data_IF_875035135845
#
_entry.id   IF_875035135845
#
_cell.length_a   1.000
_cell.length_b   1.000
_cell.length_c   1.000
_cell.angle_alpha   90.00
_cell.angle_beta   90.00
_cell.angle_gamma   90.00
#
_symmetry.space_group_name_H-M   'P 1'
#
loop_
_entity.id
_entity.type
_entity.pdbx_description
1 polymer ?
#
# COMPACT_ATOMS: atom_id res chain seq x y z
N UNK A 1 -33.24 -11.36 -26.90
CA UNK A 1 -33.75 -10.35 -26.26
C UNK A 1 -32.16 -10.21 -27.88
N UNK A 2 -32.26 -8.99 -27.97
CA UNK A 2 -30.84 -8.44 -29.18
C UNK A 2 -29.82 -7.78 -28.39
N UNK A 3 -28.93 -8.06 -28.29
CA UNK A 3 -27.97 -7.11 -27.13
C UNK A 3 -27.58 -5.70 -27.91
N UNK A 4 -27.73 -4.57 -27.53
CA UNK A 4 -26.91 -3.53 -28.40
C UNK A 4 -25.78 -3.55 -28.36
N UNK A 5 -25.50 -3.12 -29.26
CA UNK A 5 -23.40 -2.73 -29.46
C UNK A 5 -23.49 -1.61 -29.16
N UNK A 6 -22.65 -1.27 -28.25
CA UNK A 6 -21.94 0.16 -27.55
C UNK A 6 -21.13 0.46 -28.20
N UNK A 7 -20.54 1.90 -28.76
CA UNK A 7 -19.15 2.27 -29.23
C UNK A 7 -18.23 2.31 -28.14
N UNK A 8 -17.25 1.57 -28.16
CA UNK A 8 -16.08 1.14 -27.21
C UNK A 8 -14.73 1.68 -27.74
N UNK A 9 -13.66 1.69 -27.43
CA UNK A 9 -12.75 2.23 -28.25
C UNK A 9 -11.35 1.57 -26.90
N UNK A 10 -10.26 0.97 -27.82
CA UNK A 10 -8.95 0.69 -26.89
C UNK A 10 -8.12 1.54 -26.65
N UNK A 11 -7.65 1.11 -25.18
CA UNK A 11 -6.44 2.08 -25.13
C UNK A 11 -5.25 1.37 -24.38
N UNK A 12 -4.28 1.87 -24.32
CA UNK A 12 -3.28 0.73 -24.06
C UNK A 12 -3.10 1.45 -22.30
N UNK A 13 -2.47 0.32 -21.41
CA UNK A 13 -2.30 0.88 -20.16
C UNK A 13 -1.54 1.94 -19.65
N UNK A 14 -0.29 2.19 -20.67
CA UNK A 14 0.57 3.39 -20.83
C UNK A 14 0.04 4.36 -21.01
N UNK A 15 -1.17 4.44 -21.75
CA UNK A 15 -2.20 5.96 -22.09
C UNK A 15 -2.40 6.59 -21.00
N UNK A 16 -2.61 5.80 -19.93
CA UNK A 16 -2.78 6.33 -18.54
C UNK A 16 -1.53 6.30 -17.51
N UNK A 17 -1.37 7.85 -16.83
CA UNK A 17 -0.73 7.82 -15.32
C UNK A 17 -0.82 6.95 -14.67
N UNK A 18 0.81 6.69 -14.33
CA UNK A 18 0.64 5.85 -12.75
C UNK A 18 -0.13 6.16 -12.38
N UNK A 19 -0.64 5.38 -10.90
CA UNK A 19 -1.08 5.22 -9.45
C UNK A 19 0.06 6.15 -8.87
N UNK A 20 -0.69 7.38 -7.91
CA UNK A 20 0.06 8.01 -7.07
C UNK A 20 0.69 6.43 -6.19
N UNK A 21 1.69 7.27 -5.41
CA UNK A 21 2.23 5.95 -4.09
C UNK A 21 1.36 6.70 -2.99
N UNK A 22 0.34 5.67 -2.66
CA UNK A 22 -0.71 6.24 -1.65
C UNK A 22 -1.38 4.99 -1.45
N UNK A 23 -2.48 5.21 -0.10
CA UNK A 23 -3.38 4.53 0.57
C UNK A 23 -4.35 3.85 -0.29
N UNK A 24 -4.18 3.00 -0.70
CA UNK A 24 -5.21 2.30 -1.70
C UNK A 24 -6.48 2.12 -0.93
N UNK A 25 -6.36 1.25 0.44
CA UNK A 25 -7.54 0.68 1.00
C UNK A 25 -6.68 0.14 2.30
N UNK A 26 -7.96 0.88 3.46
CA UNK A 26 -7.67 0.30 4.82
C UNK A 26 -8.26 -0.77 5.13
N UNK A 27 -7.88 -1.69 5.92
CA UNK A 27 -8.77 -3.15 5.70
C UNK A 27 -9.84 -2.80 7.48
N UNK A 28 -10.16 -4.23 7.89
CA UNK A 28 -10.64 -4.01 9.29
C UNK A 28 -9.90 -4.49 10.10
N UNK A 29 -8.32 -4.57 10.28
CA UNK A 29 -7.69 -4.08 10.93
C UNK A 29 -6.66 -2.71 11.46
N UNK A 30 -7.08 -2.00 10.34
CA UNK A 30 -6.83 -0.71 10.32
C UNK A 30 -5.21 -0.58 9.27
N UNK A 31 -4.96 -2.26 9.04
CA UNK A 31 -3.83 -1.90 8.08
C UNK A 31 -3.95 -1.45 6.92
N UNK A 32 -2.83 -0.14 6.45
CA UNK A 32 -2.95 0.81 5.23
C UNK A 32 -2.40 -0.06 4.33
N UNK A 33 -2.88 -0.82 3.26
CA UNK A 33 -2.46 -1.12 2.23
C UNK A 33 -2.12 0.14 0.69
N UNK A 34 -1.17 0.22 0.62
CA UNK A 34 -0.65 1.20 -0.48
C UNK A 34 -0.54 0.53 -1.78
N UNK A 35 -0.46 1.38 -2.84
CA UNK A 35 -0.13 1.12 -4.17
C UNK A 35 1.25 1.18 -4.62
N UNK A 36 1.81 1.23 -3.39
CA UNK A 36 3.51 0.96 -3.66
C UNK A 36 3.81 -0.82 -3.52
N UNK A 37 4.79 -1.23 -4.89
CA UNK A 37 5.75 -2.20 -5.04
C UNK A 37 7.06 -1.75 -4.09
N UNK A 38 7.34 -2.75 -3.72
CA UNK A 38 8.97 -3.28 -2.88
C UNK A 38 9.66 -2.08 -3.52
N UNK A 39 9.75 -2.38 -4.94
CA UNK A 39 10.72 -1.54 -5.80
C UNK A 39 10.45 0.07 -5.72
N UNK A 40 9.35 0.72 -5.87
CA UNK A 40 9.08 2.25 -5.41
C UNK A 40 9.30 2.72 -4.50
N UNK A 41 9.63 1.92 -3.50
CA UNK A 41 10.26 2.76 -1.72
C UNK A 41 11.56 1.70 -1.98
N UNK A 42 11.94 1.11 -2.98
CA UNK A 42 13.30 0.26 -1.89
C UNK A 42 12.81 -0.13 -0.48
N UNK A 43 12.44 -1.09 -0.61
CA UNK A 43 11.87 -1.51 0.61
C UNK A 43 12.69 -2.97 0.58
N UNK A 44 13.63 -3.09 2.11
CA UNK A 44 14.04 -4.42 2.09
C UNK A 44 14.31 -4.39 3.64
N UNK A 45 14.37 -5.47 5.01
CA UNK A 45 14.13 -5.12 5.79
C UNK A 45 15.30 -5.04 6.52
N UNK A 46 14.70 -4.08 7.79
CA UNK A 46 15.67 -3.40 8.75
C UNK A 46 16.21 -1.96 7.98
N UNK A 47 15.98 -1.62 6.96
CA UNK A 47 15.93 -0.53 6.25
C UNK A 47 14.65 0.54 7.06
N UNK A 48 15.13 1.76 7.02
CA UNK A 48 14.03 2.76 7.21
C UNK A 48 13.55 3.55 5.89
N UNK A 49 12.02 3.13 5.66
CA UNK A 49 11.72 4.36 4.51
C UNK A 49 11.38 6.16 5.20
N UNK A 50 11.64 7.29 4.65
CA UNK A 50 11.14 8.12 5.78
C UNK A 50 9.35 8.14 4.42
N UNK A 51 8.49 7.97 5.33
CA UNK A 51 7.40 8.15 4.91
C UNK A 51 6.26 9.69 5.27
N UNK A 52 5.15 9.96 4.55
CA UNK A 52 4.55 10.81 5.23
C UNK A 52 4.44 11.11 6.92
N UNK A 53 4.44 10.29 7.36
CA UNK A 53 4.75 10.07 9.31
C UNK A 53 5.62 9.73 9.36
N UNK A 54 6.35 10.07 9.11
CA UNK A 54 8.10 9.85 9.73
C UNK A 54 8.65 8.51 9.24
N UNK A 55 9.80 8.43 9.97
CA UNK A 55 10.95 6.77 9.39
C UNK A 55 10.13 6.04 10.09
N UNK A 56 9.68 4.94 9.06
CA UNK A 56 9.15 3.49 9.24
C UNK A 56 10.32 2.43 9.06
N UNK A 57 10.39 1.90 10.02
CA UNK A 57 11.39 0.34 9.65
C UNK A 57 10.59 -0.53 8.97
N UNK A 58 11.62 -1.36 7.69
CA UNK A 58 11.04 -2.29 6.95
C UNK A 58 11.09 -3.46 7.62
N UNK A 59 9.95 -4.17 7.51
CA UNK A 59 10.42 -5.52 7.74
C UNK A 59 9.25 -6.83 6.70
N UNK A 60 10.09 -8.21 7.09
CA UNK A 60 9.31 -9.21 5.70
C UNK A 60 7.81 -9.41 6.18
N UNK A 61 7.57 -9.49 7.82
CA UNK A 61 5.80 -10.13 7.76
C UNK A 61 5.75 -9.07 8.92
N UNK A 62 4.30 -9.18 9.11
CA UNK A 62 3.63 -8.58 10.07
C UNK A 62 4.17 -9.28 11.04
N UNK A 63 4.19 -10.41 11.66
CA UNK A 63 5.01 -10.93 12.58
C UNK A 63 6.14 -10.58 13.23
N UNK A 64 7.17 -9.81 12.35
CA UNK A 64 8.40 -9.63 12.11
C UNK A 64 8.43 -7.95 12.92
N UNK A 65 7.29 -7.44 12.88
CA UNK A 65 7.40 -5.86 13.75
C UNK A 65 7.13 -5.95 14.96
N UNK A 66 7.74 -5.39 15.86
CA UNK A 66 7.32 -5.28 17.80
C UNK A 66 6.22 -5.06 18.01
N UNK A 67 5.68 -5.15 19.09
CA UNK A 67 4.27 -5.08 19.58
C UNK A 67 4.21 -3.06 19.70
N UNK A 68 3.19 -2.78 19.28
CA UNK A 68 3.25 -1.16 19.36
C UNK A 68 4.21 -0.30 18.37
N UNK A 69 5.17 -0.61 17.49
CA UNK A 69 5.54 -0.52 16.84
C UNK A 69 5.17 -0.10 15.25
N UNK A 70 5.17 1.08 14.49
CA UNK A 70 5.39 1.08 12.96
C UNK A 70 5.91 0.00 12.07
N UNK A 71 5.74 -0.77 11.04
CA UNK A 71 6.19 -1.03 10.48
C UNK A 71 5.67 -1.27 8.91
N UNK A 72 6.49 -1.47 7.59
CA UNK A 72 6.04 -1.22 6.45
C UNK A 72 6.53 -3.23 6.17
N UNK A 73 5.58 -3.71 5.74
CA UNK A 73 5.77 -4.76 5.42
C UNK A 73 5.26 -5.31 3.66
N UNK A 74 5.95 -6.41 2.87
CA UNK A 74 5.39 -6.68 2.12
C UNK A 74 3.61 -7.75 2.76
N UNK A 75 2.80 -7.42 2.26
CA UNK A 75 1.21 -7.49 2.06
C UNK A 75 1.29 -8.58 1.62
N UNK A 76 -0.44 -9.25 2.28
CA UNK A 76 -0.60 -10.57 0.91
C UNK A 76 -1.37 -9.88 -0.21
N UNK A 77 -1.78 -8.65 -0.05
CA UNK A 77 -2.41 -8.31 -1.45
C UNK A 77 -1.91 -8.06 -2.44
N UNK A 78 -2.58 -7.94 -3.17
CA UNK A 78 -1.14 -7.62 -4.96
C UNK A 78 -1.90 -8.10 -6.10
N UNK A 79 -1.46 -8.12 -6.99
CA UNK A 79 -1.47 -8.66 -8.11
C UNK A 79 -0.46 -9.49 -8.78
N UNK A 80 -0.97 -10.67 -9.26
CA UNK A 80 0.07 -11.98 -9.66
C UNK A 80 1.05 -11.92 -8.29
N UNK A 81 2.48 -11.77 -8.71
CA UNK A 81 3.48 -12.09 -8.18
C UNK A 81 4.03 -10.39 -7.85
N UNK A 82 3.19 -9.74 -7.84
CA UNK A 82 3.56 -8.50 -6.75
C UNK A 82 2.80 -8.28 -5.99
N UNK A 83 3.28 -7.68 -4.64
CA UNK A 83 2.78 -7.67 -3.59
C UNK A 83 2.23 -6.27 -3.29
N UNK A 84 1.79 -5.54 -2.59
CA UNK A 84 1.71 -4.41 -2.13
C UNK A 84 2.52 -4.08 -0.86
N UNK A 85 2.91 -2.70 -0.74
CA UNK A 85 3.75 -2.76 0.58
C UNK A 85 2.53 -2.17 1.85
N UNK A 86 2.06 -2.38 2.62
CA UNK A 86 1.17 -2.12 4.18
C UNK A 86 2.18 -2.04 5.16
N UNK A 87 1.51 -0.37 5.36
CA UNK A 87 1.95 0.29 6.54
C UNK A 87 0.74 -0.22 7.93
N UNK A 88 1.28 -0.77 8.77
CA UNK A 88 1.02 -1.65 9.75
C UNK A 88 1.48 -0.50 11.17
N UNK A 89 0.64 -1.40 12.13
CA UNK A 89 1.09 -1.06 14.02
C UNK A 89 1.16 -2.48 14.53
N UNK A 90 1.84 -3.45 14.93
CA UNK A 90 1.50 -4.15 15.73
C UNK A 90 0.93 -4.27 16.88
N UNK A 91 -0.27 -5.22 16.54
CA UNK A 91 -0.93 -5.06 17.96
C UNK A 91 -1.96 -4.31 18.01
N UNK A 92 -2.19 -2.60 16.83
CA UNK A 92 -3.42 -1.41 16.78
C UNK A 92 -3.41 -1.21 15.34
N UNK A 93 -4.12 -0.66 15.40
CA UNK A 93 -5.09 0.21 13.95
C UNK A 93 -3.50 0.94 13.45
N UNK A 94 -3.38 0.97 12.37
CA UNK A 94 -2.16 1.77 11.83
C UNK A 94 -2.85 2.97 11.51
N UNK A 95 -3.78 2.87 10.98
CA UNK A 95 -5.27 4.27 10.54
C UNK A 95 -5.32 4.76 11.49
N UNK A 96 -5.38 4.57 12.58
CA UNK A 96 -6.08 5.37 13.97
C UNK A 96 -5.11 5.82 14.29
N UNK A 97 -3.37 5.30 14.77
CA UNK A 97 -2.28 5.73 15.09
C UNK A 97 -2.04 7.27 14.38
N UNK A 98 -1.91 6.82 13.26
CA UNK A 98 -1.02 7.94 12.26
C UNK A 98 -2.52 9.16 11.95
N UNK A 99 -3.78 8.74 12.26
CA UNK A 99 -4.84 9.07 11.56
C UNK A 99 -5.21 9.33 9.99
N UNK A 100 -4.44 8.14 9.75
CA UNK A 100 -4.62 7.63 8.36
C UNK A 100 -6.26 7.93 7.54
N UNK A 101 -5.99 8.23 6.15
CA UNK A 101 -7.28 8.17 5.01
C UNK A 101 -7.15 7.64 3.53
N UNK A 102 -7.64 7.19 3.38
CA UNK A 102 -7.55 6.33 2.04
C UNK A 102 -6.94 7.31 0.77
N UNK A 103 -6.37 7.54 0.25
CA UNK A 103 -5.87 8.07 -1.17
C UNK A 103 -4.74 8.91 -0.40
N UNK A 104 -4.22 9.30 0.79
CA UNK A 104 -3.22 9.60 1.41
C UNK A 104 -1.93 9.52 0.73
N UNK A 105 -0.72 9.86 0.89
CA UNK A 105 0.26 9.84 0.26
C UNK A 105 1.26 9.24 1.07
N UNK A 106 1.87 7.95 0.49
CA UNK A 106 3.10 7.56 1.00
C UNK A 106 4.13 7.97 1.48
N UNK A 107 4.49 9.05 0.32
CA UNK A 107 5.51 9.22 0.66
C UNK A 107 4.99 10.91 -0.10
N UNK A 108 5.83 12.12 0.36
CA UNK A 108 5.55 13.65 0.03
C UNK A 108 6.58 14.14 -0.77
#
# INVERSE_FOLDING_TARGET
>A
MQGINLPTERHLLKDFKSAPLSIAYIDNFGNCKTTAWAEDIGHEAGKKIKTTWGEVMCYDRLKDVPNGEPGLIVGSSGYRDHRFIELVVQGVSAANHFGIKQSDLLIS
#
